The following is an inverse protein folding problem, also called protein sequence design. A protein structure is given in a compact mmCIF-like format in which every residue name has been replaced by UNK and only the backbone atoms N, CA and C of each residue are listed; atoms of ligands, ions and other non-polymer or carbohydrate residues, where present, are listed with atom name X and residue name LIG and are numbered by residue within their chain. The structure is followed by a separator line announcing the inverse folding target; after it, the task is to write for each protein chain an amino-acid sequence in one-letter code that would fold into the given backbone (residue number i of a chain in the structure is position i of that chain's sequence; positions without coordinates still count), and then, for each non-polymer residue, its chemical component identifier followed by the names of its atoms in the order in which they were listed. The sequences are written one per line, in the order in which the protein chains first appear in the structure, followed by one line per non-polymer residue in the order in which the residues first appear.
data_IF_331645068781
#
_entry.id   IF_331645068781
#
_cell.length_a   1.000
_cell.length_b   1.000
_cell.length_c   1.000
_cell.angle_alpha   90.00
_cell.angle_beta   90.00
_cell.angle_gamma   90.00
#
_symmetry.space_group_name_H-M   'P 1'
#
loop_
_entity.id
_entity.type
_entity.pdbx_description
1 polymer ?
#
# COMPACT_ATOMS: atom_id res chain seq x y z
N UNK A 1 -20.33 -8.58 -0.22
CA UNK A 1 -19.52 -8.96 1.19
C UNK A 1 -20.80 -10.22 1.30
N UNK A 2 -20.31 -11.39 1.77
CA UNK A 2 -21.18 -12.61 2.01
C UNK A 2 -21.58 -12.75 3.42
N UNK A 3 -22.44 -13.25 3.44
CA UNK A 3 -23.05 -13.95 4.52
C UNK A 3 -23.76 -15.52 4.32
N UNK A 4 -23.30 -15.58 5.02
CA UNK A 4 -23.84 -17.61 5.62
C UNK A 4 -24.80 -17.61 7.13
N UNK A 5 -25.55 -18.53 6.52
CA UNK A 5 -26.16 -18.90 7.85
C UNK A 5 -26.12 -20.85 7.60
N UNK A 6 -25.85 -21.12 8.82
CA UNK A 6 -26.10 -22.83 8.40
C UNK A 6 -27.30 -23.43 8.39
N UNK A 7 -27.56 -24.14 7.54
CA UNK A 7 -28.59 -24.75 7.32
C UNK A 7 -29.39 -25.38 8.40
N UNK A 8 -28.67 -26.07 9.62
CA UNK A 8 -28.62 -27.17 10.77
C UNK A 8 -29.11 -26.65 11.83
N UNK A 9 -28.05 -25.07 11.91
CA UNK A 9 -27.84 -24.33 13.06
C UNK A 9 -28.73 -23.16 12.78
N UNK A 10 -29.85 -22.10 12.90
CA UNK A 10 -29.88 -20.90 12.75
C UNK A 10 -29.36 -19.73 13.54
N UNK A 11 -28.77 -20.48 14.48
CA UNK A 11 -28.33 -19.56 15.54
C UNK A 11 -27.00 -19.15 14.99
N UNK A 12 -26.09 -19.84 14.23
CA UNK A 12 -24.75 -19.89 13.44
C UNK A 12 -25.04 -19.31 12.43
N UNK A 13 -24.23 -18.24 12.32
CA UNK A 13 -24.21 -16.93 11.20
C UNK A 13 -22.43 -16.71 10.97
N UNK A 14 -22.03 -16.64 10.12
CA UNK A 14 -20.99 -15.98 9.53
C UNK A 14 -21.20 -14.85 8.55
N UNK A 15 -20.63 -13.50 8.54
CA UNK A 15 -20.60 -12.22 7.94
C UNK A 15 -19.30 -11.58 7.79
N UNK A 16 -18.82 -12.07 6.02
CA UNK A 16 -18.06 -11.45 5.99
C UNK A 16 -18.26 -9.82 5.12
N UNK A 17 -17.53 -9.38 5.50
CA UNK A 17 -17.49 -7.61 5.36
C UNK A 17 -16.32 -7.05 4.80
N UNK A 18 -16.12 -5.86 4.60
CA UNK A 18 -14.55 -4.80 4.39
C UNK A 18 -13.54 -5.27 5.50
N UNK A 19 -14.10 -5.35 7.02
CA UNK A 19 -13.38 -5.24 7.72
C UNK A 19 -13.19 -6.65 7.97
N UNK A 20 -13.59 -7.62 7.40
CA UNK A 20 -12.68 -9.30 7.43
C UNK A 20 -14.30 -9.86 7.67
N UNK A 21 -14.11 -11.23 8.95
CA UNK A 21 -14.89 -12.13 9.23
C UNK A 21 -15.40 -11.84 10.75
N UNK A 22 -17.01 -11.71 10.96
CA UNK A 22 -17.70 -12.04 11.65
C UNK A 22 -18.28 -12.89 12.13
N UNK A 23 -18.50 -13.65 13.67
CA UNK A 23 -19.35 -14.94 13.66
C UNK A 23 -20.15 -14.47 14.94
N UNK A 24 -21.55 -15.05 14.77
CA UNK A 24 -22.73 -15.15 15.71
C UNK A 24 -22.85 -16.30 15.92
N UNK A 25 -23.22 -17.10 17.04
CA UNK A 25 -23.58 -17.99 17.44
C UNK A 25 -25.09 -17.89 18.56
N UNK A 26 -25.95 -16.92 18.22
CA UNK A 26 -26.71 -16.57 18.61
C UNK A 26 -27.85 -15.80 18.18
N UNK A 27 -27.91 -16.00 16.94
CA UNK A 27 -28.69 -15.61 15.76
C UNK A 27 -28.48 -14.16 15.44
N UNK A 28 -27.81 -13.61 15.45
CA UNK A 28 -26.92 -12.50 15.24
C UNK A 28 -26.88 -11.28 16.71
N UNK A 29 -27.18 -11.76 17.73
CA UNK A 29 -27.51 -11.11 18.77
C UNK A 29 -26.17 -10.64 19.08
N UNK A 30 -25.33 -11.28 19.35
CA UNK A 30 -23.94 -10.72 19.77
C UNK A 30 -23.11 -11.54 18.15
N UNK A 31 -21.59 -10.56 18.44
CA UNK A 31 -20.77 -11.05 17.39
C UNK A 31 -19.52 -11.09 17.77
N UNK A 32 -18.47 -12.05 17.79
CA UNK A 32 -16.94 -12.21 17.71
C UNK A 32 -16.46 -11.78 16.21
N UNK A 33 -15.73 -10.54 16.06
CA UNK A 33 -14.81 -10.29 14.78
C UNK A 33 -13.22 -11.23 15.22
N UNK A 34 -13.11 -11.97 13.98
CA UNK A 34 -12.22 -13.05 13.64
C UNK A 34 -10.96 -12.40 13.81
N UNK A 35 -10.09 -12.24 14.37
CA UNK A 35 -8.88 -11.33 14.63
C UNK A 35 -7.88 -11.62 13.99
N UNK A 36 -7.10 -12.77 14.17
CA UNK A 36 -5.76 -13.64 13.95
C UNK A 36 -6.28 -14.72 12.06
N UNK A 37 -6.76 -14.55 11.42
CA UNK A 37 -6.79 -14.44 10.13
C UNK A 37 -5.64 -14.23 9.27
N UNK A 38 -4.63 -15.27 8.85
CA UNK A 38 -3.19 -14.24 8.08
C UNK A 38 -3.19 -14.26 6.90
N UNK A 39 -4.18 -13.19 6.70
CA UNK A 39 -4.94 -13.00 5.32
C UNK A 39 -4.48 -11.14 5.14
N UNK A 40 -4.18 -10.66 3.60
CA UNK A 40 -4.23 -9.64 3.28
C UNK A 40 -4.31 -8.92 2.06
N UNK A 41 -5.55 -7.96 1.79
CA UNK A 41 -6.04 -7.87 0.40
C UNK A 41 -4.79 -6.46 -0.15
N UNK A 42 -4.09 -7.35 -0.75
CA UNK A 42 -2.76 -6.63 -1.35
C UNK A 42 -3.37 -5.74 -2.77
N UNK A 43 -2.84 -4.62 -2.89
CA UNK A 43 -2.92 -4.27 -4.03
C UNK A 43 -1.51 -4.60 -5.13
N UNK A 44 -0.79 -4.28 -4.75
CA UNK A 44 0.31 -4.31 -4.94
C UNK A 44 1.18 -4.97 -3.99
N UNK A 45 2.85 -5.73 -4.59
CA UNK A 45 3.57 -6.20 -4.25
C UNK A 45 5.19 -5.86 -4.30
N UNK A 46 6.20 -5.08 -3.80
CA UNK A 46 7.52 -4.79 -3.88
C UNK A 46 8.44 -5.87 -3.15
N UNK A 47 9.64 -5.69 -3.49
CA UNK A 47 10.93 -6.37 -2.91
C UNK A 47 11.72 -5.47 -2.51
N UNK A 48 12.53 -5.51 -1.51
CA UNK A 48 13.54 -5.25 -1.65
C UNK A 48 15.08 -5.99 -1.85
N UNK A 49 16.21 -5.58 -1.78
CA UNK A 49 17.62 -6.39 -1.97
C UNK A 49 18.29 -6.89 -0.62
N UNK A 50 17.57 -6.86 0.28
CA UNK A 50 18.16 -7.10 1.03
C UNK A 50 18.44 -8.42 1.62
N UNK A 51 18.88 -9.19 2.86
CA UNK A 51 18.66 -10.58 2.80
C UNK A 51 18.56 -10.93 4.75
N UNK A 52 17.39 -11.31 4.56
CA UNK A 52 16.55 -11.73 4.17
C UNK A 52 15.83 -10.41 3.27
N UNK A 53 15.11 -10.66 2.17
CA UNK A 53 14.28 -9.49 1.54
C UNK A 53 13.31 -9.05 2.38
N UNK A 54 12.77 -7.81 2.24
CA UNK A 54 11.17 -7.38 2.85
C UNK A 54 10.31 -7.39 1.82
N UNK A 55 9.28 -7.99 2.35
CA UNK A 55 8.22 -7.58 1.40
C UNK A 55 7.74 -6.34 1.80
N UNK A 56 6.46 -5.47 0.43
CA UNK A 56 6.02 -3.84 0.72
C UNK A 56 5.05 -4.21 0.19
N UNK A 57 3.97 -3.83 0.74
CA UNK A 57 2.44 -3.38 -0.12
C UNK A 57 1.60 -2.72 0.77
N UNK A 58 0.49 -2.46 -0.18
CA UNK A 58 -0.62 -1.47 0.22
C UNK A 58 -1.75 -2.21 0.45
N UNK A 59 -2.69 -1.97 1.03
CA UNK A 59 -3.57 -2.83 1.40
C UNK A 59 -4.82 -1.84 1.19
N UNK A 60 -6.09 -2.41 0.60
CA UNK A 60 -7.17 -1.62 0.28
C UNK A 60 -7.35 -1.51 1.93
N UNK A 61 -8.22 -0.11 2.51
CA UNK A 61 -8.57 0.28 3.61
C UNK A 61 -7.57 0.01 4.82
N UNK A 62 -6.48 -0.28 4.33
CA UNK A 62 -5.55 -0.92 5.69
C UNK A 62 -3.98 -0.75 5.67
N UNK A 63 -3.86 0.74 4.89
CA UNK A 63 -2.59 1.11 4.79
C UNK A 63 -1.77 0.39 3.91
N UNK A 64 -0.16 0.41 4.33
CA UNK A 64 0.68 0.20 3.44
C UNK A 64 2.04 -0.15 4.97
N UNK A 65 2.35 -1.36 3.99
CA UNK A 65 3.16 -2.36 5.25
C UNK A 65 4.43 -2.90 4.30
N UNK A 66 5.16 -2.82 5.95
CA UNK A 66 6.91 -3.83 5.44
C UNK A 66 6.96 -5.07 6.31
N UNK A 67 7.45 -6.23 5.64
CA UNK A 67 7.89 -7.10 6.36
C UNK A 67 8.90 -7.86 6.10
N UNK A 68 10.09 -8.61 7.12
CA UNK A 68 10.92 -9.78 6.14
C UNK A 68 10.07 -10.63 5.87
N UNK A 69 10.48 -11.15 4.17
CA UNK A 69 10.03 -12.41 3.70
C UNK A 69 10.50 -13.61 4.64
N UNK A 70 11.33 -13.66 5.62
CA UNK A 70 11.62 -14.74 6.33
C UNK A 70 12.20 -14.56 7.90
N UNK A 71 11.62 -14.85 8.66
CA UNK A 71 12.43 -14.70 9.91
C UNK A 71 13.15 -16.14 10.72
N UNK A 72 14.03 -16.23 11.62
CA UNK A 72 14.80 -17.59 12.39
C UNK A 72 13.36 -18.16 13.49
N UNK A 73 12.52 -17.80 13.61
CA UNK A 73 11.36 -18.35 14.58
C UNK A 73 10.52 -19.40 14.10
N UNK A 74 10.30 -20.57 14.52
CA UNK A 74 9.73 -21.59 14.05
C UNK A 74 8.02 -21.90 13.19
N UNK A 75 7.37 -20.92 13.65
CA UNK A 75 5.86 -20.37 13.37
C UNK A 75 5.99 -19.66 12.15
N UNK A 76 7.12 -19.00 11.45
CA UNK A 76 6.92 -18.00 10.45
C UNK A 76 7.21 -16.69 10.83
N UNK A 77 6.76 -15.85 9.71
CA UNK A 77 6.78 -14.52 9.56
C UNK A 77 5.18 -13.83 10.31
N UNK A 78 5.09 -13.28 11.58
CA UNK A 78 3.62 -12.92 12.37
C UNK A 78 3.43 -11.76 12.28
N UNK A 79 2.30 -11.28 12.82
CA UNK A 79 1.54 -9.72 12.58
C UNK A 79 2.47 -8.93 13.07
N UNK A 80 3.53 -9.36 14.18
CA UNK A 80 4.59 -8.14 14.81
C UNK A 80 6.06 -8.05 14.24
N UNK A 81 6.08 -8.78 13.09
CA UNK A 81 6.86 -8.56 11.80
C UNK A 81 6.69 -7.48 11.55
N UNK A 82 5.45 -7.26 10.67
CA UNK A 82 4.87 -6.62 10.15
C UNK A 82 4.96 -5.22 10.70
N UNK A 83 5.26 -4.11 10.04
CA UNK A 83 5.51 -2.73 10.23
C UNK A 83 4.47 -1.81 9.05
N UNK A 84 3.76 -0.89 9.75
CA UNK A 84 2.93 -0.17 9.25
C UNK A 84 3.74 1.28 8.43
N UNK A 85 4.19 1.41 7.70
CA UNK A 85 4.40 2.65 6.70
C UNK A 85 3.98 3.55 6.71
N UNK A 86 2.73 3.85 6.06
CA UNK A 86 1.35 4.80 6.04
C UNK A 86 0.45 4.55 6.33
N UNK A 87 -0.64 5.14 6.00
CA UNK A 87 -2.08 4.60 6.36
C UNK A 87 -3.19 5.22 5.22
N UNK A 88 -4.05 4.79 5.05
CA UNK A 88 -5.27 5.14 4.21
C UNK A 88 -5.07 3.82 2.91
N UNK A 89 -5.78 4.23 1.81
CA UNK A 89 -6.20 2.85 0.61
C UNK A 89 -4.71 2.80 0.29
N UNK A 90 -3.83 1.79 0.76
CA UNK A 90 -2.31 1.42 0.28
C UNK A 90 -2.45 0.73 -0.85
N UNK A 91 -1.44 1.66 -1.84
CA UNK A 91 -1.51 0.87 -3.07
C UNK A 91 -0.09 0.16 -3.52
N UNK A 92 0.86 0.84 -3.88
CA UNK A 92 2.52 0.75 -4.02
C UNK A 92 2.91 1.42 -3.41
N UNK A 93 3.81 0.49 -2.80
CA UNK A 93 4.97 0.82 -1.78
C UNK A 93 6.21 0.31 -2.13
N UNK A 94 6.93 1.27 -2.53
CA UNK A 94 8.03 1.02 -3.60
C UNK A 94 9.54 1.30 -2.25
N UNK A 95 10.14 0.25 -2.12
CA UNK A 95 11.65 0.14 -1.50
C UNK A 95 12.48 1.43 -2.25
N UNK A 96 13.37 1.87 -1.70
CA UNK A 96 14.46 2.87 -2.38
C UNK A 96 15.45 2.06 -2.73
N UNK A 97 15.77 2.13 -3.94
CA UNK A 97 17.09 1.32 -4.36
C UNK A 97 18.37 2.14 -3.46
N UNK A 98 19.26 1.10 -2.96
CA UNK A 98 20.36 1.32 -2.20
C UNK A 98 20.33 1.66 -1.01
N UNK A 99 18.69 2.13 -0.81
CA UNK A 99 18.62 3.18 0.72
C UNK A 99 17.31 2.19 1.12
N UNK A 100 18.02 0.96 2.10
CA UNK A 100 16.75 0.09 3.13
C UNK A 100 16.03 0.73 3.99
N UNK A 101 16.22 1.96 4.26
CA UNK A 101 16.02 2.70 5.54
C UNK A 101 14.31 3.52 4.62
N UNK A 102 14.33 3.58 3.16
CA UNK A 102 13.56 4.29 2.69
C UNK A 102 13.03 4.47 1.60
N UNK A 103 11.37 4.18 1.40
CA UNK A 103 10.69 4.13 0.47
C UNK A 103 9.66 5.35 0.32
N UNK A 104 8.70 4.70 -1.03
CA UNK A 104 7.47 5.76 -1.16
C UNK A 104 6.51 4.85 -1.35
N UNK A 105 5.63 5.32 -0.50
CA UNK A 105 4.08 4.96 0.01
C UNK A 105 3.02 5.51 -0.91
N UNK A 106 1.89 5.38 -1.55
CA UNK A 106 1.08 6.37 -2.03
C UNK A 106 -0.38 5.61 -1.66
N UNK A 107 -1.10 6.82 -1.07
CA UNK A 107 -2.21 6.02 -1.25
C UNK A 107 -3.61 6.82 -1.88
N UNK A 108 -4.75 6.49 -1.61
CA UNK A 108 -5.83 7.15 -3.26
C UNK A 108 -5.48 8.49 -3.47
N UNK A 109 -6.08 8.30 -4.95
CA UNK A 109 -5.91 10.20 -5.64
C UNK A 109 -4.56 10.29 -5.91
N UNK A 110 -3.28 9.63 -5.90
CA UNK A 110 -1.66 10.24 -6.10
C UNK A 110 -1.38 11.13 -4.89
N UNK A 111 -1.65 10.36 -3.78
CA UNK A 111 -1.37 11.36 -2.50
C UNK A 111 -0.07 10.28 -2.29
N UNK A 112 1.22 11.05 -2.95
CA UNK A 112 2.51 9.93 -2.74
C UNK A 112 3.32 10.69 -1.85
N UNK A 113 4.12 9.89 -0.77
CA UNK A 113 5.49 10.26 0.48
C UNK A 113 6.47 9.81 0.06
N UNK A 114 7.74 10.27 0.20
CA UNK A 114 9.03 9.80 0.93
C UNK A 114 9.40 9.73 2.38
N UNK A 115 9.38 8.04 2.64
CA UNK A 115 9.15 7.88 3.68
C UNK A 115 10.53 7.44 4.65
N UNK A 116 11.05 7.82 5.77
CA UNK A 116 11.95 7.57 6.23
C UNK A 116 11.68 6.47 7.58
N UNK A 117 11.63 5.41 7.18
CA UNK A 117 10.93 3.87 7.57
C UNK A 117 11.41 3.87 9.45
N UNK A 118 12.52 3.57 9.59
CA UNK A 118 12.68 3.83 11.17
C UNK A 118 11.87 4.73 12.15
N UNK A 119 11.76 5.90 11.21
CA UNK A 119 11.68 7.38 12.36
C UNK A 119 10.02 7.59 12.17
N UNK A 120 9.32 7.11 10.75
CA UNK A 120 8.23 7.47 10.55
C UNK A 120 8.18 8.84 9.77
N UNK A 121 9.11 9.59 9.65
CA UNK A 121 9.32 10.78 9.19
C UNK A 121 8.85 10.71 7.25
N UNK A 122 7.93 11.61 7.16
CA UNK A 122 7.11 11.33 5.59
C UNK A 122 7.73 12.73 5.10
N UNK A 123 7.90 13.16 4.02
CA UNK A 123 7.85 14.11 3.19
C UNK A 123 6.49 14.10 1.92
N UNK A 124 5.26 14.74 1.85
CA UNK A 124 4.65 14.66 0.78
C UNK A 124 5.52 15.13 -0.73
N UNK A 125 5.83 14.27 -1.98
CA UNK A 125 5.88 14.71 -2.50
C UNK A 125 5.20 14.76 -3.81
N UNK A 126 4.34 15.07 -4.50
CA UNK A 126 2.91 14.77 -5.42
C UNK A 126 3.63 15.45 -6.37
N UNK A 127 3.82 16.01 -7.63
CA UNK A 127 4.02 16.52 -8.27
C UNK A 127 2.78 17.68 -9.14
N UNK A 128 3.66 18.96 -9.29
CA UNK A 128 3.32 20.47 -9.37
C UNK A 128 3.31 20.35 -11.12
N UNK A 129 1.81 20.84 -11.64
CA UNK A 129 2.29 21.41 -13.10
C UNK A 129 3.06 22.53 -13.08
N UNK A 130 3.88 23.14 -13.83
CA UNK A 130 4.89 24.04 -13.98
C UNK A 130 3.68 25.29 -14.70
N UNK A 131 2.93 25.08 -15.11
CA UNK A 131 1.65 25.96 -16.25
C UNK A 131 0.31 25.97 -14.68
N UNK A 132 0.62 25.57 -13.34
CA UNK A 132 -0.70 25.28 -12.80
C UNK A 132 -2.04 24.85 -13.50
N UNK A 133 -2.03 23.64 -14.54
CA UNK A 133 -2.57 22.76 -15.25
C UNK A 133 -3.11 21.66 -13.74
N UNK A 134 -4.67 21.90 -13.25
CA UNK A 134 -4.54 21.41 -12.43
C UNK A 134 -4.55 19.35 -13.03
N UNK A 135 -3.41 18.56 -12.05
CA UNK A 135 -3.33 17.30 -12.14
C UNK A 135 -4.83 16.01 -11.72
N UNK A 136 -4.91 15.29 -12.70
CA UNK A 136 -5.60 14.29 -12.22
C UNK A 136 -5.40 12.75 -12.25
N UNK A 137 -5.42 12.40 -10.86
CA UNK A 137 -5.05 11.50 -10.89
C UNK A 137 -5.87 10.32 -10.57
N UNK A 138 -5.27 8.68 -11.07
CA UNK A 138 -6.25 7.56 -10.59
C UNK A 138 -6.62 7.18 -9.39
N UNK A 139 -7.10 6.91 -9.06
CA UNK A 139 -6.96 6.20 -7.24
C UNK A 139 -5.97 5.37 -6.94
N UNK A 140 -5.63 4.73 -8.00
CA UNK A 140 -4.67 4.05 -8.16
C UNK A 140 -3.25 4.56 -8.78
N UNK A 141 -2.75 5.54 -9.00
CA UNK A 141 -1.81 6.61 -9.54
C UNK A 141 -0.52 5.48 -9.68
N UNK A 142 0.26 5.44 -11.13
CA UNK A 142 1.10 4.59 -11.25
C UNK A 142 2.61 5.46 -10.89
N UNK A 143 3.20 4.45 -10.35
CA UNK A 143 4.64 4.88 -9.50
C UNK A 143 5.61 4.12 -9.84
N UNK A 144 6.95 4.78 -10.31
CA UNK A 144 7.94 3.68 -10.88
C UNK A 144 9.27 4.33 -10.26
N UNK A 145 10.46 3.93 -9.60
CA UNK A 145 11.66 3.65 -9.85
C UNK A 145 12.48 3.98 -10.85
N UNK A 146 13.35 4.56 -10.99
CA UNK A 146 14.29 4.40 -12.65
C UNK A 146 15.28 2.94 -11.88
N UNK A 147 15.33 2.28 -13.17
CA UNK A 147 15.79 1.18 -13.03
C UNK A 147 17.49 1.51 -12.92
N UNK A 148 17.86 2.70 -13.69
CA UNK A 148 19.40 3.31 -14.33
C UNK A 148 19.95 4.24 -12.99
N UNK A 149 18.96 5.08 -12.22
CA UNK A 149 19.19 6.17 -11.03
C UNK A 149 18.54 6.01 -10.14
N UNK A 150 19.47 5.65 -8.80
CA UNK A 150 18.84 5.31 -7.33
C UNK A 150 17.94 6.31 -6.92
N UNK A 151 17.99 7.60 -7.63
CA UNK A 151 17.52 8.74 -7.29
C UNK A 151 16.09 9.26 -8.25
N UNK A 152 16.35 8.52 -9.36
CA UNK A 152 15.23 8.50 -10.35
C UNK A 152 13.31 8.08 -10.02
N UNK A 153 12.65 8.95 -10.21
CA UNK A 153 11.37 8.31 -9.94
C UNK A 153 10.41 9.05 -11.64
N UNK A 154 9.50 7.96 -11.25
CA UNK A 154 8.63 8.11 -12.40
C UNK A 154 7.11 8.18 -11.31
N UNK A 155 6.05 9.22 -11.77
CA UNK A 155 4.82 9.35 -11.58
C UNK A 155 3.90 9.77 -12.26
N UNK A 156 2.41 8.82 -11.88
CA UNK A 156 1.55 9.22 -13.17
C UNK A 156 0.44 9.80 -12.83
N UNK A 157 0.25 10.98 -13.45
CA UNK A 157 -0.69 11.74 -13.19
C UNK A 157 -1.91 11.83 -14.90
N UNK A 158 -2.55 12.42 -15.46
CA UNK A 158 -2.70 12.67 -16.97
C UNK A 158 -1.57 12.59 -17.64
N UNK A 159 -0.42 13.16 -17.03
CA UNK A 159 0.43 13.27 -17.69
C UNK A 159 1.72 12.07 -17.24
N UNK A 160 2.83 12.06 -17.73
CA UNK A 160 4.35 11.28 -16.88
C UNK A 160 5.18 12.66 -16.17
N UNK A 161 5.57 12.43 -14.90
CA UNK A 161 6.34 12.82 -14.19
C UNK A 161 7.61 12.22 -14.02
N UNK A 162 8.66 12.97 -14.17
CA UNK A 162 10.29 12.36 -13.68
C UNK A 162 10.98 13.43 -12.52
N UNK A 163 11.14 12.79 -11.68
CA UNK A 163 12.25 13.02 -10.44
C UNK A 163 13.32 12.54 -10.81
N UNK A 164 14.70 13.40 -10.53
CA UNK A 164 15.92 13.02 -10.39
C UNK A 164 16.41 12.98 -9.36
N UNK A 165 15.75 13.93 -8.06
CA UNK A 165 15.59 14.07 -7.05
C UNK A 165 15.25 13.45 -6.03
N UNK A 166 14.83 12.44 -5.77
CA UNK A 166 13.44 11.33 -5.13
C UNK A 166 12.46 12.19 -4.97
N UNK A 167 12.01 12.95 -5.92
CA UNK A 167 10.54 13.96 -5.48
C UNK A 167 10.68 14.97 -5.15
N UNK A 168 11.28 15.51 -5.32
CA UNK A 168 11.85 17.11 -4.60
C UNK A 168 11.47 17.96 -5.37
N UNK A 169 11.85 17.68 -7.06
CA UNK A 169 11.14 18.77 -7.98
C UNK A 169 10.86 17.65 -9.12
N UNK A 170 10.02 18.23 -9.85
CA UNK A 170 9.16 17.50 -11.22
C UNK A 170 9.65 17.78 -12.49
N UNK A 171 9.89 17.18 -13.33
CA UNK A 171 9.55 17.27 -14.64
C UNK A 171 8.47 16.50 -15.67
N UNK A 172 7.77 17.56 -16.05
CA UNK A 172 6.73 16.53 -17.17
C UNK A 172 7.10 16.42 -18.27
N UNK A 173 7.13 14.40 -18.73
CA UNK A 173 8.00 14.15 -19.90
C UNK A 173 7.06 13.86 -20.68
N UNK A 174 5.50 14.16 -20.89
CA UNK A 174 4.61 13.62 -21.79
C UNK A 174 3.60 14.60 -21.72
N UNK A 175 3.02 14.99 -23.15
CA UNK A 175 1.54 15.15 -23.12
C UNK A 175 0.44 14.82 -22.34
N UNK A 176 -0.74 15.29 -22.55
CA UNK A 176 -2.20 14.32 -21.74
C UNK A 176 -2.10 13.54 -22.20
N UNK A 177 -1.87 12.03 -21.70
CA UNK A 177 -2.32 10.89 -22.24
C UNK A 177 -3.71 10.92 -22.26
N UNK A 178 -4.27 11.50 -21.21
CA UNK A 178 -6.02 11.07 -21.37
C UNK A 178 -6.94 11.23 -22.42
N UNK A 179 -7.93 10.21 -22.53
CA UNK A 179 -8.96 11.18 -23.43
C UNK A 179 -10.16 11.34 -22.72
N UNK A 180 -10.12 12.64 -23.18
CA UNK A 180 -10.97 13.78 -22.34
C UNK A 180 -13.05 12.98 -23.02
#
# INVERSE_FOLDING_TARGET
HAWYQDPNDSDFILNGNDGGINISRDGGETWTFVRNLPVGQFYHINVDNDMPYNVYGGLQDNGSWKAPAYVWHGDGVRNEDWQEISFGDGFDVVPMPGDPDMAYAMSQGGNVYRIHIPTGAMAYIQPNHPDTTELRYNWNAAIAVDPHDPNGLYFGSQFVHYSSDRGQSWTVLSPDLTTN
#
